data_IF_344226360040
#
_entry.id   IF_344226360040
#
_cell.length_a   1.000
_cell.length_b   1.000
_cell.length_c   1.000
_cell.angle_alpha   90.00
_cell.angle_beta   90.00
_cell.angle_gamma   90.00
#
_symmetry.space_group_name_H-M   'P 1'
#
loop_
_entity.id
_entity.type
_entity.pdbx_description
1 polymer ?
#
# COMPACT_ATOMS: atom_id res chain seq x y z
N UNK A 1 14.54 5.89 1.38
CA UNK A 1 13.37 6.05 1.94
C UNK A 1 13.11 4.60 2.87
N UNK A 2 12.93 4.60 4.45
CA UNK A 2 12.93 3.26 4.49
C UNK A 2 11.49 2.37 4.04
N UNK A 3 11.14 1.25 3.54
CA UNK A 3 9.64 1.04 3.17
C UNK A 3 8.42 1.39 4.01
N UNK A 4 8.92 1.36 5.73
CA UNK A 4 7.76 1.19 6.19
C UNK A 4 7.49 2.69 6.33
N UNK A 5 8.32 3.54 5.49
CA UNK A 5 8.36 5.15 5.93
C UNK A 5 6.70 5.41 5.07
N UNK A 6 7.14 4.61 3.58
CA UNK A 6 5.81 5.03 2.12
C UNK A 6 4.62 4.41 3.02
N UNK A 7 4.53 3.23 3.71
CA UNK A 7 2.19 3.36 3.76
C UNK A 7 2.48 4.11 5.37
N UNK A 8 3.47 4.98 5.92
CA UNK A 8 2.90 5.65 7.17
C UNK A 8 2.52 6.81 6.43
N UNK A 9 3.51 7.30 5.22
CA UNK A 9 2.99 8.93 4.53
C UNK A 9 1.40 8.33 3.71
N UNK A 10 1.86 7.21 3.41
CA UNK A 10 0.17 7.23 3.12
C UNK A 10 -0.87 7.18 3.68
N UNK A 11 -0.74 6.46 4.79
CA UNK A 11 -1.55 6.36 5.62
C UNK A 11 -1.73 8.09 6.59
N UNK A 12 -0.57 8.45 6.55
CA UNK A 12 -0.94 10.39 6.76
C UNK A 12 -1.95 10.82 5.76
N UNK A 13 -1.48 10.93 4.47
CA UNK A 13 -2.40 11.86 3.52
C UNK A 13 -3.61 10.84 4.35
N UNK A 14 -4.21 10.16 4.16
CA UNK A 14 -6.01 9.24 4.52
C UNK A 14 -5.97 10.18 5.59
N UNK A 15 -5.14 10.18 6.68
CA UNK A 15 -5.81 10.53 7.79
C UNK A 15 -6.42 12.22 7.61
N UNK A 16 -5.75 13.03 6.67
CA UNK A 16 -5.19 14.28 6.72
C UNK A 16 -6.82 14.55 6.45
N UNK A 17 -6.70 13.71 4.88
CA UNK A 17 -8.46 13.83 3.90
C UNK A 17 -9.66 13.52 4.68
N UNK A 18 -9.27 12.79 5.52
CA UNK A 18 -10.89 12.35 6.31
C UNK A 18 -11.22 13.08 7.39
N UNK A 19 -9.67 14.15 7.76
CA UNK A 19 -10.57 15.11 8.74
C UNK A 19 -10.70 16.28 8.14
N UNK A 20 -9.82 16.43 6.62
CA UNK A 20 -10.76 17.68 6.23
C UNK A 20 -12.19 17.30 5.55
N UNK A 21 -12.68 16.25 5.19
CA UNK A 21 -13.93 16.18 5.36
C UNK A 21 -14.75 16.23 6.69
N UNK A 22 -14.61 15.92 7.75
CA UNK A 22 -15.08 15.51 8.97
C UNK A 22 -15.53 17.31 9.38
N UNK A 23 -14.44 17.99 8.86
CA UNK A 23 -14.52 19.83 9.23
C UNK A 23 -15.80 20.52 8.31
N UNK A 24 -15.45 19.73 6.90
CA UNK A 24 -16.59 19.97 5.51
C UNK A 24 -18.03 19.62 6.39
N UNK A 25 -18.00 18.31 6.86
CA UNK A 25 -19.61 17.64 7.46
C UNK A 25 -19.51 19.35 8.25
N UNK A 26 -19.09 19.22 9.31
CA UNK A 26 -19.10 19.77 10.42
C UNK A 26 -19.75 20.96 10.34
N UNK A 27 -18.98 21.98 9.12
CA UNK A 27 -19.39 23.40 8.57
C UNK A 27 -20.36 23.28 7.83
N UNK A 28 -21.01 21.94 7.35
CA UNK A 28 -22.29 22.35 6.32
C UNK A 28 -23.73 21.89 7.73
N UNK A 29 -23.23 21.37 8.56
CA UNK A 29 -24.33 21.33 9.74
C UNK A 29 -24.63 22.14 10.60
N UNK A 30 -23.25 23.43 11.12
CA UNK A 30 -23.65 24.50 12.06
C UNK A 30 -23.69 25.44 11.29
N UNK A 31 -23.71 25.58 9.98
CA UNK A 31 -24.41 26.98 9.03
C UNK A 31 -24.01 28.61 9.59
N UNK A 32 -24.46 28.54 10.90
CA UNK A 32 -24.64 30.40 11.37
C UNK A 32 -22.84 30.57 11.39
N UNK A 33 -22.45 29.48 12.10
CA UNK A 33 -21.10 30.23 12.50
C UNK A 33 -20.25 30.10 11.34
N UNK A 34 -20.18 28.95 10.57
CA UNK A 34 -19.22 28.46 9.56
C UNK A 34 -19.39 28.81 8.05
N UNK A 35 -20.18 29.76 7.67
CA UNK A 35 -20.65 30.22 6.26
C UNK A 35 -19.23 30.44 5.34
N UNK A 36 -18.17 31.69 6.34
CA UNK A 36 -17.42 31.67 6.09
C UNK A 36 -16.32 30.54 5.37
N UNK A 37 -16.30 29.63 5.92
CA UNK A 37 -14.80 28.15 6.03
C UNK A 37 -15.65 27.79 4.64
N UNK A 38 -16.90 27.86 4.29
CA UNK A 38 -17.66 27.26 2.74
C UNK A 38 -17.73 27.81 1.61
N UNK A 39 -17.72 29.42 1.65
CA UNK A 39 -16.67 30.25 1.05
C UNK A 39 -16.69 29.56 -0.37
N UNK A 40 -16.87 29.96 -1.35
CA UNK A 40 -15.90 29.76 -2.25
C UNK A 40 -15.27 27.97 -2.95
N UNK A 41 -16.61 27.04 -2.29
CA UNK A 41 -16.54 25.85 -2.35
C UNK A 41 -18.05 25.42 -3.21
N UNK A 42 -18.16 24.32 -3.45
CA UNK A 42 -18.91 23.55 -4.12
C UNK A 42 -20.15 23.33 -3.16
N UNK A 43 -20.01 23.50 -1.71
CA UNK A 43 -21.09 23.34 -0.66
C UNK A 43 -22.02 24.63 -0.75
N UNK A 44 -21.55 25.63 -1.34
CA UNK A 44 -22.24 26.83 -1.36
C UNK A 44 -23.51 26.77 -2.90
N UNK A 45 -22.87 25.50 -3.53
CA UNK A 45 -23.94 25.56 -4.74
C UNK A 45 -24.96 24.58 -4.84
N UNK A 46 -25.20 23.93 -3.36
CA UNK A 46 -25.95 22.59 -3.46
C UNK A 46 -27.02 22.74 -1.78
N UNK A 47 -27.49 22.07 -1.83
CA UNK A 47 -28.20 21.67 -0.62
C UNK A 47 -27.41 21.23 0.54
N UNK A 48 -28.17 21.21 1.76
CA UNK A 48 -27.14 20.68 2.90
C UNK A 48 -26.80 19.11 2.76
N UNK A 49 -28.55 18.09 2.48
CA UNK A 49 -28.46 17.22 2.38
C UNK A 49 -27.74 16.82 1.15
N UNK A 50 -27.90 17.31 -0.18
CA UNK A 50 -27.03 16.99 -1.10
C UNK A 50 -25.13 17.10 -0.40
N UNK A 51 -24.44 17.69 -0.09
CA UNK A 51 -23.28 17.86 0.06
C UNK A 51 -23.45 16.94 1.39
N UNK A 52 -23.97 16.80 2.24
CA UNK A 52 -23.56 15.16 3.00
C UNK A 52 -23.35 14.18 2.74
N UNK A 53 -24.76 13.98 1.70
CA UNK A 53 -24.62 12.89 0.87
C UNK A 53 -22.99 12.33 0.20
N UNK A 54 -22.91 13.18 -0.65
CA UNK A 54 -21.27 13.74 -1.25
C UNK A 54 -20.36 13.42 -0.16
N UNK A 55 -20.10 13.66 0.99
CA UNK A 55 -19.18 14.10 1.98
C UNK A 55 -18.80 12.40 2.34
N UNK A 56 -19.94 12.11 2.63
CA UNK A 56 -19.95 10.53 3.32
C UNK A 56 -19.62 9.68 1.66
N UNK A 57 -20.21 9.57 0.75
CA UNK A 57 -19.64 9.16 -0.34
C UNK A 57 -18.30 9.28 -0.81
N UNK A 58 -17.55 11.01 -0.39
CA UNK A 58 -16.12 10.98 -0.36
C UNK A 58 -15.16 10.10 0.46
N UNK A 59 -15.92 10.20 1.92
CA UNK A 59 -15.21 9.22 2.71
C UNK A 59 -15.10 7.62 2.32
N UNK A 60 -15.99 6.95 1.37
CA UNK A 60 -15.84 5.64 1.24
C UNK A 60 -15.12 5.73 -0.18
N UNK A 61 -14.98 7.03 -0.92
CA UNK A 61 -14.13 6.86 -2.30
C UNK A 61 -12.49 6.96 -1.13
N UNK A 62 -12.04 7.41 -0.66
CA UNK A 62 -10.76 7.90 0.34
C UNK A 62 -10.75 6.37 0.86
N UNK A 63 -11.86 5.71 1.61
CA UNK A 63 -11.36 4.06 1.68
C UNK A 63 -10.98 3.66 0.32
N UNK A 64 -11.19 3.34 -0.24
CA UNK A 64 -10.89 2.58 -1.51
C UNK A 64 -9.87 3.01 -2.42
N UNK A 65 -9.21 4.22 -2.47
CA UNK A 65 -8.33 5.05 -2.53
C UNK A 65 -7.05 4.92 -1.78
N UNK A 66 -7.43 4.28 -0.55
CA UNK A 66 -6.42 4.26 0.44
C UNK A 66 -5.56 2.61 -0.02
N UNK A 67 -7.03 1.92 0.21
CA UNK A 67 -6.46 0.57 -0.18
C UNK A 67 -5.40 -0.12 -1.36
N UNK A 68 -6.18 0.95 -2.37
CA UNK A 68 -5.09 0.73 -3.66
C UNK A 68 -3.88 1.38 -3.91
N UNK A 69 -3.62 2.09 -3.01
CA UNK A 69 -2.43 3.48 -2.76
C UNK A 69 -1.17 2.22 -2.19
N UNK A 70 -1.86 1.51 -1.21
CA UNK A 70 -1.31 1.21 -0.11
C UNK A 70 -0.97 -0.46 -0.87
N UNK A 71 -1.36 -1.14 -1.74
CA UNK A 71 -1.41 -2.39 -2.60
C UNK A 71 -0.18 -2.00 -3.30
N UNK A 72 -0.31 -1.09 -4.22
CA UNK A 72 0.72 -0.53 -5.31
C UNK A 72 1.78 0.03 -4.59
N UNK A 73 2.33 0.33 -3.35
CA UNK A 73 3.52 0.79 -2.68
C UNK A 73 3.92 -1.03 -2.17
N UNK A 74 2.97 -1.63 -1.40
CA UNK A 74 3.54 -3.04 -0.69
C UNK A 74 4.38 -4.24 -2.16
N UNK A 75 3.68 -3.65 -3.24
CA UNK A 75 3.60 -5.07 -4.28
C UNK A 75 4.92 -4.44 -4.86
N UNK A 76 4.85 -2.80 -5.14
CA UNK A 76 6.55 -2.53 -5.53
C UNK A 76 8.08 -2.58 -4.75
N UNK A 77 7.22 -2.87 -3.68
CA UNK A 77 8.45 -3.15 -2.18
C UNK A 77 8.86 -4.50 -2.29
N UNK A 78 7.73 -5.38 -2.69
CA UNK A 78 8.25 -7.06 -2.64
C UNK A 78 9.06 -7.48 -3.79
N UNK A 79 8.98 -6.67 -4.77
CA UNK A 79 9.86 -6.53 -6.24
C UNK A 79 11.12 -6.48 -5.67
N UNK A 80 11.04 -5.23 -5.09
CA UNK A 80 12.19 -4.23 -4.77
C UNK A 80 13.44 -5.09 -3.92
N UNK A 81 12.76 -5.92 -3.01
CA UNK A 81 13.59 -7.26 -2.07
C UNK A 81 13.85 -8.31 -2.90
N UNK A 82 13.73 -8.24 -3.64
CA UNK A 82 13.77 -9.71 -4.74
C UNK A 82 14.96 -9.51 -5.45
N UNK A 83 14.87 -8.16 -5.82
CA UNK A 83 16.40 -7.68 -6.62
C UNK A 83 17.17 -7.52 -5.91
N UNK A 84 17.08 -7.00 -4.27
CA UNK A 84 17.98 -6.71 -3.84
C UNK A 84 18.29 -8.12 -3.34
N UNK A 85 18.17 -9.24 -3.08
CA UNK A 85 18.23 -10.13 -2.70
C UNK A 85 19.01 -11.01 -3.76
N UNK A 86 18.69 -11.05 -4.99
CA UNK A 86 19.12 -11.40 -5.92
C UNK A 86 20.42 -10.91 -6.37
N UNK A 87 20.90 -9.55 -6.11
CA UNK A 87 21.83 -8.97 -6.31
C UNK A 87 22.94 -9.33 -5.13
N UNK A 88 22.79 -10.29 -3.77
CA UNK A 88 23.66 -10.33 -3.12
C UNK A 88 23.67 -11.91 -3.47
N UNK A 89 23.45 -13.12 -4.14
CA UNK A 89 23.70 -13.99 -4.51
C UNK A 89 24.91 -14.09 -5.66
N UNK A 90 25.03 -12.76 -6.14
CA UNK A 90 26.67 -12.83 -7.46
C UNK A 90 27.77 -12.38 -6.55
N UNK A 91 27.38 -11.69 -5.15
CA UNK A 91 28.62 -11.27 -4.09
C UNK A 91 29.49 -12.42 -3.92
N UNK A 92 28.82 -13.91 -3.61
CA UNK A 92 29.15 -15.18 -3.59
C UNK A 92 30.09 -15.93 -4.84
N UNK A 93 30.11 -15.47 -5.65
CA UNK A 93 30.64 -15.98 -6.84
C UNK A 93 30.58 -14.59 -8.52
N UNK A 94 31.73 -13.99 -8.46
CA UNK A 94 31.66 -13.44 -9.67
C UNK A 94 32.22 -13.78 -10.86
N UNK A 95 31.25 -14.54 -11.96
CA UNK A 95 31.52 -14.87 -12.96
C UNK A 95 30.70 -14.09 -13.93
N UNK A 96 31.51 -14.24 -15.17
CA UNK A 96 30.45 -13.70 -16.57
C UNK A 96 28.91 -14.43 -16.50
N UNK A 97 28.90 -15.43 -16.36
CA UNK A 97 27.65 -16.21 -16.48
C UNK A 97 26.24 -15.77 -15.10
N UNK A 98 27.19 -15.78 -13.88
CA UNK A 98 26.47 -15.11 -12.95
C UNK A 98 26.08 -13.46 -13.38
N UNK A 99 26.22 -13.23 -14.04
CA UNK A 99 26.38 -11.56 -14.21
C UNK A 99 25.46 -11.51 -15.02
N UNK A 100 25.40 -12.89 -16.00
CA UNK A 100 24.60 -12.54 -17.15
C UNK A 100 23.02 -13.78 -16.58
N UNK A 101 23.23 -14.48 -15.87
CA UNK A 101 22.42 -15.04 -15.22
C UNK A 101 21.57 -14.03 -13.66
N UNK A 102 21.78 -12.69 -13.31
CA UNK A 102 21.48 -12.25 -12.63
C UNK A 102 20.70 -11.02 -13.27
N UNK A 103 20.98 -10.15 -14.87
CA UNK A 103 20.49 -9.71 -15.51
C UNK A 103 19.77 -10.50 -16.04
N UNK A 104 19.03 -11.33 -16.62
CA UNK A 104 18.27 -12.14 -16.78
C UNK A 104 17.03 -12.23 -15.40
N UNK A 105 17.30 -12.57 -14.62
CA UNK A 105 16.64 -12.93 -13.34
C UNK A 105 16.02 -11.29 -12.88
N UNK A 106 16.72 -10.21 -12.47
CA UNK A 106 16.41 -9.18 -12.31
C UNK A 106 15.28 -8.54 -13.69
N UNK A 107 15.22 -8.83 -14.79
CA UNK A 107 14.28 -8.31 -16.05
C UNK A 107 13.39 -9.54 -15.99
N UNK A 108 13.04 -10.32 -15.05
CA UNK A 108 11.87 -11.43 -15.02
C UNK A 108 11.25 -11.22 -13.89
N UNK A 109 11.92 -11.13 -12.66
CA UNK A 109 11.19 -10.81 -11.58
C UNK A 109 9.99 -9.92 -11.33
N UNK A 110 10.16 -8.75 -12.44
CA UNK A 110 8.76 -7.97 -12.59
C UNK A 110 7.29 -8.62 -13.09
N UNK A 111 7.85 -9.67 -13.81
CA UNK A 111 6.90 -10.37 -14.60
C UNK A 111 6.47 -11.86 -13.88
N UNK A 112 6.46 -11.92 -12.71
CA UNK A 112 6.28 -13.20 -11.99
C UNK A 112 4.98 -12.65 -11.56
N UNK A 113 3.92 -13.46 -10.71
CA UNK A 113 2.89 -13.47 -10.68
C UNK A 113 2.95 -12.95 -8.98
N UNK A 114 2.46 -11.94 -8.46
CA UNK A 114 2.63 -11.36 -6.91
C UNK A 114 2.02 -12.93 -6.05
N UNK A 115 0.89 -13.83 -6.37
CA UNK A 115 0.36 -14.82 -5.75
C UNK A 115 1.59 -16.39 -5.39
N UNK A 116 2.01 -15.87 -6.61
CA UNK A 116 3.64 -17.38 -6.89
C UNK A 116 4.77 -16.87 -6.07
N UNK A 117 4.49 -15.18 -5.81
CA UNK A 117 6.22 -14.92 -4.71
C UNK A 117 5.57 -15.02 -3.50
N UNK A 118 4.59 -14.68 -3.53
CA UNK A 118 3.81 -15.05 -1.74
C UNK A 118 3.67 -16.37 -1.42
N UNK A 119 2.97 -16.78 -2.24
CA UNK A 119 3.55 -18.66 -1.69
C UNK A 119 4.51 -19.43 -2.06
N UNK A 120 5.42 -19.33 -2.99
CA UNK A 120 6.49 -20.11 -3.64
C UNK A 120 7.91 -19.43 -2.86
N UNK A 121 7.73 -18.27 -2.89
CA UNK A 121 9.13 -17.35 -2.02
C UNK A 121 9.31 -16.99 -0.41
N UNK A 122 7.75 -15.90 -0.57
CA UNK A 122 7.52 -15.89 0.54
C UNK A 122 6.76 -16.83 1.76
N UNK A 123 6.20 -17.81 1.23
CA UNK A 123 5.75 -19.09 1.54
C UNK A 123 6.91 -19.71 3.05
N UNK A 124 8.18 -19.46 3.00
CA UNK A 124 8.97 -20.16 3.63
C UNK A 124 9.43 -19.10 4.89
N UNK A 125 9.07 -17.78 4.63
CA UNK A 125 9.03 -16.79 5.79
C UNK A 125 8.11 -16.37 6.75
N UNK A 126 6.93 -16.74 5.87
CA UNK A 126 5.64 -15.71 6.34
C UNK A 126 4.25 -17.15 6.56
N UNK A 127 3.93 -16.70 7.48
CA UNK A 127 2.49 -17.87 7.96
C UNK A 127 1.49 -17.71 6.97
N UNK A 128 0.98 -18.67 6.72
CA UNK A 128 -0.25 -18.80 6.03
C UNK A 128 -1.15 -18.11 5.99
N UNK A 129 -1.41 -17.94 7.66
CA UNK A 129 -2.86 -16.67 7.48
C UNK A 129 -2.38 -15.58 6.89
N UNK A 130 -1.63 -14.63 7.37
CA UNK A 130 -0.52 -14.16 6.57
C UNK A 130 -0.77 -13.51 5.42
N UNK A 131 -0.70 -15.02 4.59
CA UNK A 131 -0.26 -14.59 3.01
C UNK A 131 -1.79 -14.86 2.65
N UNK A 132 -2.71 -15.33 3.47
CA UNK A 132 -4.17 -15.49 3.03
C UNK A 132 -4.79 -14.19 3.30
N UNK A 133 -4.29 -13.36 4.08
CA UNK A 133 -5.14 -12.12 4.84
C UNK A 133 -4.33 -10.75 3.57
N UNK A 134 -3.35 -11.31 3.19
CA UNK A 134 -2.49 -10.44 1.71
C UNK A 134 -3.58 -10.37 0.29
N UNK A 135 -3.40 -11.95 0.12
CA UNK A 135 -4.61 -12.33 -0.95
C UNK A 135 -6.01 -11.92 -0.88
N UNK A 136 -6.01 -11.82 0.40
CA UNK A 136 -7.61 -10.89 0.67
C UNK A 136 -7.61 -9.29 0.34
N UNK A 137 -6.87 -8.82 0.37
CA UNK A 137 -6.66 -7.41 -0.22
C UNK A 137 -6.44 -7.19 -1.68
N UNK A 138 -5.64 -8.19 -2.15
CA UNK A 138 -5.57 -8.42 -3.42
C UNK A 138 -6.75 -8.22 -4.29
N UNK A 139 -7.60 -9.28 -3.81
CA UNK A 139 -9.04 -9.52 -4.41
C UNK A 139 -9.48 -8.56 -4.68
N UNK A 140 -9.94 -7.57 -3.26
CA UNK A 140 -10.44 -6.56 -3.02
C UNK A 140 -10.04 -5.43 -4.07
N UNK A 141 -8.48 -4.99 -3.77
CA UNK A 141 -8.01 -4.17 -4.77
C UNK A 141 -8.43 -4.63 -6.70
N UNK A 142 -8.19 -5.64 -6.84
CA UNK A 142 -8.80 -6.13 -8.27
C UNK A 142 -10.39 -5.68 -8.39
N UNK A 143 -11.09 -6.11 -7.48
CA UNK A 143 -12.63 -5.60 -7.17
C UNK A 143 -12.22 -4.05 -7.54
N UNK A 144 -11.84 -3.66 -6.95
CA UNK A 144 -12.15 -2.02 -7.09
C UNK A 144 -11.39 -1.44 -8.24
N UNK A 145 -10.62 -1.88 -8.91
CA UNK A 145 -10.30 -1.72 -10.32
C UNK A 145 -10.67 -2.05 -11.36
N UNK A 146 -11.74 -3.06 -11.22
CA UNK A 146 -13.13 -3.38 -12.01
C UNK A 146 -14.44 -2.85 -12.10
N UNK A 147 -14.48 -2.49 -10.70
CA UNK A 147 -15.80 -2.46 -10.00
C UNK A 147 -17.04 -3.37 -10.66
N UNK A 148 -16.42 -4.62 -10.94
CA UNK A 148 -17.33 -5.28 -11.71
C UNK A 148 -18.83 -6.28 -11.07
N UNK A 149 -20.23 -5.45 -11.44
CA UNK A 149 -20.97 -5.76 -10.53
C UNK A 149 -21.80 -7.15 -10.60
N UNK A 150 -20.79 -8.15 -11.12
CA UNK A 150 -20.64 -9.51 -11.60
C UNK A 150 -20.41 -10.14 -10.85
N UNK A 151 -19.12 -10.06 -10.28
CA UNK A 151 -17.98 -10.36 -9.40
C UNK A 151 -18.78 -10.00 -7.87
N UNK A 152 -18.38 -11.27 -6.75
CA UNK A 152 -19.26 -10.76 -5.30
C UNK A 152 -17.61 -9.77 -4.45
N UNK A 153 -18.45 -9.30 -3.90
CA UNK A 153 -17.77 -8.42 -3.19
C UNK A 153 -16.61 -8.92 -2.35
N UNK A 154 -15.30 -8.66 -2.03
CA UNK A 154 -14.74 -9.47 -1.78
C UNK A 154 -14.36 -9.13 0.05
N UNK A 155 -15.51 -9.33 0.78
CA UNK A 155 -15.15 -9.24 1.97
C UNK A 155 -14.89 -7.98 2.53
N UNK A 156 -15.40 -7.94 3.85
CA UNK A 156 -15.09 -6.35 4.86
C UNK A 156 -13.21 -6.23 4.74
N UNK A 157 -12.33 -5.98 3.71
CA UNK A 157 -11.14 -4.94 3.79
C UNK A 157 -11.81 -3.60 3.80
N UNK A 158 -11.12 -3.16 5.18
CA UNK A 158 -10.74 -1.75 5.75
C UNK A 158 -9.83 -1.46 5.75
N UNK A 159 -9.50 -0.12 5.51
CA UNK A 159 -8.07 0.60 4.88
C UNK A 159 -7.33 0.09 6.38
N UNK A 160 -7.58 0.43 7.47
CA UNK A 160 -6.92 0.13 8.57
C UNK A 160 -6.11 -1.64 8.63
N UNK A 161 -6.99 -2.56 8.58
CA UNK A 161 -6.75 -3.68 8.37
C UNK A 161 -5.91 -3.90 7.25
N UNK A 162 -6.01 -3.18 5.72
CA UNK A 162 -4.79 -3.77 4.41
C UNK A 162 -3.50 -2.52 5.47
N UNK A 163 -3.62 -1.51 6.19
CA UNK A 163 -2.23 -1.16 6.82
C UNK A 163 -1.40 -2.20 7.29
N UNK A 164 -2.28 -2.56 8.32
CA UNK A 164 -1.65 -3.34 9.42
C UNK A 164 -1.58 -4.72 8.60
N UNK A 165 -1.99 -5.61 7.84
CA UNK A 165 -1.90 -6.76 7.69
C UNK A 165 -0.26 -6.31 6.03
N UNK A 166 -0.15 -5.58 5.73
CA UNK A 166 0.35 -5.43 4.60
C UNK A 166 1.83 -4.75 5.43
N UNK A 167 1.98 -3.76 6.48
CA UNK A 167 3.05 -3.81 7.50
C UNK A 167 3.68 -4.91 8.32
N UNK A 168 2.70 -5.48 8.74
CA UNK A 168 3.31 -7.19 9.51
C UNK A 168 4.01 -7.43 8.34
N UNK A 169 3.73 -7.68 7.19
CA UNK A 169 4.17 -8.73 6.14
C UNK A 169 5.79 -8.16 5.71
N UNK A 170 5.67 -6.60 5.51
CA UNK A 170 7.02 -5.73 5.45
C UNK A 170 8.11 -5.97 6.73
N UNK A 171 7.29 -5.85 8.10
CA UNK A 171 8.10 -6.12 8.84
C UNK A 171 8.99 -7.37 9.68
N UNK A 172 7.96 -8.53 9.45
CA UNK A 172 8.34 -9.68 8.64
C UNK A 172 9.33 -10.16 8.17
N UNK A 173 9.31 -9.31 6.51
CA UNK A 173 10.65 -9.66 5.85
C UNK A 173 12.28 -8.66 6.53
N UNK A 174 11.81 -7.79 6.76
CA UNK A 174 12.87 -6.69 7.12
C UNK A 174 13.43 -7.52 8.81
N UNK A 175 12.60 -8.33 9.60
CA UNK A 175 13.14 -8.69 10.96
C UNK A 175 13.49 -10.02 10.90
N UNK A 176 13.76 -10.80 9.62
CA UNK A 176 14.17 -12.18 9.58
C UNK A 176 15.84 -12.33 9.39
N UNK A 177 16.28 -13.14 10.23
CA UNK A 177 17.40 -13.52 10.49
C UNK A 177 18.18 -13.60 8.94
N UNK A 178 17.77 -14.01 7.62
CA UNK A 178 18.35 -14.56 6.99
C UNK A 178 18.18 -13.68 5.85
N UNK A 179 16.98 -12.27 6.23
CA UNK A 179 17.22 -11.30 5.42
C UNK A 179 17.37 -9.62 6.27
N UNK A 180 17.59 -9.72 7.52
CA UNK A 180 17.88 -8.74 8.35
C UNK A 180 18.87 -7.94 7.87
N UNK A 181 19.88 -8.41 7.05
CA UNK A 181 21.00 -7.34 6.57
C UNK A 181 20.49 -6.42 5.07
N UNK A 182 19.08 -6.92 4.67
CA UNK A 182 18.58 -6.30 3.67
C UNK A 182 18.59 -4.74 3.51
N UNK A 183 18.48 -4.55 4.71
CA UNK A 183 18.24 -2.91 4.81
C UNK A 183 19.24 -1.85 5.54
N UNK A 184 20.39 -1.93 5.84
CA UNK A 184 21.20 -1.37 6.39
C UNK A 184 21.84 -0.72 5.27
N UNK A 185 22.18 -1.17 3.81
CA UNK A 185 23.23 -0.59 3.19
C UNK A 185 22.86 0.84 2.41
N UNK A 186 22.24 1.91 2.96
CA UNK A 186 22.05 2.71 2.77
C UNK A 186 22.06 3.89 3.91
N UNK A 187 22.92 3.51 4.84
CA UNK A 187 23.11 4.64 5.36
C UNK A 187 24.66 4.75 5.91
N UNK A 188 25.28 3.66 5.50
CA UNK A 188 27.05 4.26 6.19
C UNK A 188 27.73 4.79 4.58
N UNK A 189 27.57 5.61 4.27
CA UNK A 189 28.14 5.98 3.08
C UNK A 189 28.29 7.24 2.41
N UNK A 190 28.33 8.31 4.14
CA UNK A 190 28.81 9.91 3.76
C UNK A 190 29.56 10.17 4.66
N UNK A 191 30.45 9.72 5.59
CA UNK A 191 31.85 10.49 6.05
C UNK A 191 33.41 9.88 5.51
N UNK A 192 33.69 10.83 4.34
CA UNK A 192 35.29 11.19 4.25
C UNK A 192 35.38 12.89 3.70
#
# INVERSE_FOLDING_TARGET
MSSNDALVEIRGVYQISLDSLQVASQSVETKEDSLGLLKNTLFMQISDEEALRRIDSGKSGIDDYLVLSLWTVFERQLYEYLQQESGRLAERGASSFSSSFRKKLEREIEYWRIDDILDDVFGAILDKELIGAVKQIKKYRDWLVHRNPKKAFPGNITPQRAYDTLSDVLSSLRDHPDLANAYVAEGAGLQA
#
